data_IF_429445548524
#
_entry.id   IF_429445548524
#
_cell.length_a   1.000
_cell.length_b   1.000
_cell.length_c   1.000
_cell.angle_alpha   90.00
_cell.angle_beta   90.00
_cell.angle_gamma   90.00
#
_symmetry.space_group_name_H-M   'P 1'
#
loop_
_entity.id
_entity.type
_entity.pdbx_description
1 polymer ?
#
# COMPACT_ATOMS: atom_id res chain seq x y z
N UNK A 1 19.61 8.14 26.92
CA UNK A 1 20.27 9.49 26.46
C UNK A 1 20.68 10.08 25.21
N UNK A 2 20.71 8.91 24.55
CA UNK A 2 20.44 9.65 22.69
C UNK A 2 19.64 10.09 22.30
N UNK A 3 18.54 10.20 22.99
CA UNK A 3 16.96 10.87 22.26
C UNK A 3 17.04 12.00 23.30
N UNK A 4 17.34 11.85 24.40
CA UNK A 4 17.35 12.96 24.87
C UNK A 4 18.40 14.47 24.44
N UNK A 5 19.37 13.99 23.82
CA UNK A 5 20.11 14.42 22.91
C UNK A 5 19.99 15.11 22.34
N UNK A 6 19.46 14.33 21.20
CA UNK A 6 18.11 14.67 20.03
C UNK A 6 17.16 15.64 20.19
N UNK A 7 16.79 15.61 21.56
CA UNK A 7 15.66 16.74 21.79
C UNK A 7 16.43 17.48 21.80
N UNK A 8 17.21 17.73 22.77
CA UNK A 8 18.34 19.22 22.66
C UNK A 8 18.55 19.66 21.62
N UNK A 9 18.69 18.75 21.02
CA UNK A 9 19.73 19.49 19.53
C UNK A 9 18.70 20.14 18.97
N UNK A 10 17.28 19.73 18.78
CA UNK A 10 15.76 19.78 18.15
C UNK A 10 15.70 21.65 18.98
N UNK A 11 15.92 21.36 20.41
CA UNK A 11 15.36 22.63 21.10
C UNK A 11 13.81 22.02 21.53
N UNK A 12 13.15 20.85 21.51
CA UNK A 12 11.84 20.55 21.29
C UNK A 12 11.66 19.18 21.83
N UNK A 13 10.81 18.35 22.74
CA UNK A 13 10.32 16.84 23.01
C UNK A 13 9.80 16.56 21.61
N UNK A 14 10.41 15.32 21.59
CA UNK A 14 9.04 14.58 20.22
C UNK A 14 8.64 13.60 21.19
N UNK A 15 8.79 12.98 22.32
CA UNK A 15 7.75 11.87 23.17
C UNK A 15 7.35 12.70 24.31
N UNK A 16 5.84 12.20 24.26
CA UNK A 16 5.36 12.35 25.61
C UNK A 16 5.13 11.08 26.61
N UNK A 17 4.98 10.96 27.46
CA UNK A 17 4.83 10.33 28.53
C UNK A 17 3.55 10.17 29.09
N UNK A 18 3.05 8.86 28.97
CA UNK A 18 1.58 8.30 29.65
C UNK A 18 1.83 7.54 30.32
N UNK A 19 0.40 7.11 31.16
CA UNK A 19 0.07 6.12 32.23
C UNK A 19 0.51 4.92 31.48
N UNK A 20 1.80 4.36 31.25
CA UNK A 20 2.07 3.27 30.62
C UNK A 20 2.86 3.10 29.65
N UNK A 21 3.73 4.05 29.15
CA UNK A 21 4.75 4.26 28.45
C UNK A 21 5.04 5.48 27.68
N UNK A 22 5.54 5.69 26.62
CA UNK A 22 6.33 6.47 25.73
C UNK A 22 5.28 6.87 24.37
N UNK A 23 5.05 7.57 24.33
CA UNK A 23 4.42 8.14 22.54
C UNK A 23 4.83 9.23 21.97
N UNK A 24 5.61 9.24 20.51
CA UNK A 24 5.54 10.39 20.14
C UNK A 24 4.14 11.09 20.12
N UNK A 25 4.94 12.50 19.92
CA UNK A 25 4.44 14.25 20.39
C UNK A 25 4.13 14.43 18.71
N UNK A 26 3.35 15.05 18.28
CA UNK A 26 3.31 15.89 17.15
C UNK A 26 5.01 16.34 16.09
N UNK A 27 5.37 16.77 17.29
CA UNK A 27 7.24 17.03 16.64
C UNK A 27 7.94 15.99 16.75
N UNK A 28 7.58 14.61 17.57
CA UNK A 28 8.22 13.42 17.21
C UNK A 28 7.85 12.90 15.55
N UNK A 29 6.66 13.08 15.97
CA UNK A 29 6.04 12.52 14.13
C UNK A 29 6.64 13.23 13.10
N UNK A 30 6.33 14.13 13.06
CA UNK A 30 7.48 15.34 11.94
C UNK A 30 8.82 14.88 11.53
N UNK A 31 9.92 14.51 12.90
CA UNK A 31 10.86 14.02 12.95
C UNK A 31 11.17 12.50 12.48
N UNK A 32 10.29 11.86 12.88
CA UNK A 32 10.24 10.52 12.47
C UNK A 32 10.03 10.37 10.77
N UNK A 33 9.35 11.48 10.77
CA UNK A 33 8.94 10.82 8.96
C UNK A 33 10.20 11.40 8.25
N UNK A 34 10.53 12.44 8.74
CA UNK A 34 12.06 13.30 8.10
C UNK A 34 13.23 12.30 8.12
N UNK A 35 13.58 11.74 9.23
CA UNK A 35 13.99 10.44 9.43
C UNK A 35 14.13 9.28 8.66
N UNK A 36 12.73 8.61 8.40
CA UNK A 36 12.27 7.91 7.50
C UNK A 36 12.87 8.33 6.03
N UNK A 37 12.55 9.54 5.58
CA UNK A 37 12.82 10.01 4.48
C UNK A 37 14.03 10.04 3.61
N UNK A 38 15.02 10.55 4.95
CA UNK A 38 16.49 10.36 4.76
C UNK A 38 17.20 8.98 4.48
N UNK A 39 16.51 8.03 5.43
CA UNK A 39 17.01 6.62 5.16
C UNK A 39 16.40 5.76 3.42
N UNK A 40 15.44 6.50 3.55
CA UNK A 40 14.77 5.86 1.94
C UNK A 40 15.72 6.73 0.68
N UNK A 41 15.71 7.85 1.15
CA UNK A 41 17.32 8.47 -0.04
C UNK A 41 18.28 7.83 0.34
N UNK A 42 18.88 7.62 1.04
CA UNK A 42 20.21 7.15 1.44
C UNK A 42 20.21 5.76 0.54
N UNK A 43 19.37 4.76 0.76
CA UNK A 43 19.02 3.80 0.46
C UNK A 43 18.53 3.77 -1.50
N UNK A 44 18.29 4.54 -1.66
CA UNK A 44 18.38 5.09 -3.28
C UNK A 44 19.05 5.24 -3.68
N UNK A 45 20.11 6.17 -3.18
CA UNK A 45 21.80 6.30 -3.52
C UNK A 45 22.48 5.24 -3.76
N UNK A 46 22.30 4.62 -2.79
CA UNK A 46 22.88 3.10 -2.76
C UNK A 46 22.76 2.17 -4.08
N UNK A 47 21.52 1.94 -4.05
CA UNK A 47 20.91 1.50 -5.36
C UNK A 47 21.63 1.66 -6.60
N UNK A 48 20.92 3.33 -6.47
CA UNK A 48 22.33 3.75 -7.63
C UNK A 48 23.66 4.03 -7.94
N UNK A 49 24.47 3.33 -6.85
CA UNK A 49 25.71 3.29 -7.06
C UNK A 49 25.80 2.02 -7.59
N UNK A 50 25.34 1.22 -6.60
CA UNK A 50 24.98 -0.09 -7.40
C UNK A 50 24.95 -0.61 -8.50
N UNK A 51 24.08 0.36 -9.23
CA UNK A 51 23.42 -0.09 -10.68
C UNK A 51 25.17 0.19 -11.85
N UNK A 52 25.49 1.72 -10.95
CA UNK A 52 27.00 1.59 -11.73
C UNK A 52 27.59 0.46 -11.89
N UNK A 53 27.87 -0.59 -10.92
CA UNK A 53 28.67 -2.14 -10.76
C UNK A 53 27.87 -3.14 -11.28
N UNK A 54 26.68 -2.84 -12.07
CA UNK A 54 25.73 -3.90 -13.36
C UNK A 54 25.41 -4.74 -12.05
N UNK A 55 25.32 -4.89 -10.59
CA UNK A 55 24.95 -5.90 -10.20
C UNK A 55 23.71 -4.97 -9.24
N UNK A 56 22.28 -4.99 -10.07
CA UNK A 56 21.14 -4.55 -9.20
C UNK A 56 21.11 -5.55 -8.13
N UNK A 57 21.40 -5.12 -6.77
CA UNK A 57 20.61 -5.51 -5.65
C UNK A 57 19.89 -4.41 -4.78
N UNK A 58 18.57 -4.58 -4.74
CA UNK A 58 17.69 -4.15 -3.63
C UNK A 58 17.02 -4.91 -2.45
N UNK A 59 15.98 -4.04 -2.07
CA UNK A 59 14.73 -4.56 -1.05
C UNK A 59 13.56 -3.69 -1.54
N UNK A 60 12.33 -4.25 -2.24
CA UNK A 60 11.21 -4.01 -2.57
C UNK A 60 9.91 -3.88 -1.62
N UNK A 61 9.73 -3.20 -0.79
CA UNK A 61 8.36 -3.24 0.30
C UNK A 61 7.47 -2.82 -0.54
N UNK A 62 6.25 -3.77 -1.07
CA UNK A 62 4.77 -3.54 -1.46
C UNK A 62 3.53 -4.20 -0.94
N UNK A 63 2.93 -2.96 -0.54
CA UNK A 63 1.19 -3.34 0.27
C UNK A 63 0.63 -3.24 -1.05
N UNK A 64 -0.45 -3.96 -0.66
CA UNK A 64 -1.70 -4.69 -1.45
C UNK A 64 -2.73 -5.26 -0.59
N UNK A 65 -3.97 -5.34 -1.50
CA UNK A 65 -4.56 -6.31 -1.96
C UNK A 65 -4.45 -7.30 -1.92
N UNK A 66 -5.52 -8.46 -1.46
CA UNK A 66 -5.21 -9.76 -1.11
C UNK A 66 -5.53 -10.21 -2.83
N UNK A 67 -6.21 -9.15 -3.67
CA UNK A 67 -6.16 -9.79 -5.07
C UNK A 67 -5.01 -9.85 -5.82
N UNK A 68 -4.42 -8.83 -5.44
CA UNK A 68 -3.01 -8.77 -6.66
C UNK A 68 -1.99 -9.35 -6.03
N UNK A 69 -1.91 -9.89 -4.62
CA UNK A 69 -0.92 -11.03 -3.63
C UNK A 69 -1.51 -12.41 -4.39
N UNK A 70 -2.41 -12.74 -4.66
CA UNK A 70 -2.57 -14.31 -5.51
C UNK A 70 -2.05 -14.47 -6.71
N UNK A 71 -1.98 -13.63 -7.59
CA UNK A 71 -1.67 -14.12 -8.78
C UNK A 71 -0.63 -12.93 -9.16
N UNK A 72 -1.26 -11.76 -9.17
CA UNK A 72 -0.44 -10.79 -10.66
C UNK A 72 1.00 -10.59 -10.09
N UNK A 73 1.09 -10.63 -8.62
CA UNK A 73 2.50 -10.29 -7.38
C UNK A 73 3.41 -11.03 -7.88
N UNK A 74 3.20 -12.34 -7.17
CA UNK A 74 3.74 -13.68 -7.62
C UNK A 74 4.40 -13.56 -8.96
N UNK A 75 3.43 -13.77 -10.38
CA UNK A 75 3.90 -13.43 -11.22
C UNK A 75 5.14 -12.54 -12.08
N UNK A 76 4.59 -11.20 -11.39
CA UNK A 76 5.73 -10.01 -12.06
C UNK A 76 6.61 -10.23 -11.01
N UNK A 77 6.84 -10.17 -9.89
CA UNK A 77 7.84 -10.81 -8.91
C UNK A 77 8.75 -11.74 -9.63
N UNK A 78 8.46 -12.78 -10.15
CA UNK A 78 9.12 -13.97 -10.04
C UNK A 78 10.24 -13.47 -11.75
N UNK A 79 8.94 -12.69 -12.45
CA UNK A 79 9.38 -12.22 -13.80
C UNK A 79 10.89 -11.38 -13.37
N UNK A 80 10.94 -10.42 -13.15
CA UNK A 80 11.31 -9.23 -12.65
C UNK A 80 12.96 -9.71 -11.69
N UNK A 81 12.49 -10.95 -10.86
CA UNK A 81 13.87 -11.74 -10.27
C UNK A 81 14.73 -13.07 -11.47
N UNK A 82 13.97 -13.02 -12.62
CA UNK A 82 14.60 -13.64 -13.39
C UNK A 82 15.57 -12.54 -14.09
N UNK A 83 15.72 -11.82 -14.37
CA UNK A 83 16.34 -10.57 -14.93
C UNK A 83 17.17 -9.86 -13.57
N UNK A 84 16.77 -9.89 -12.43
CA UNK A 84 17.49 -9.46 -11.43
C UNK A 84 17.00 -10.37 -10.14
N UNK A 85 17.99 -11.58 -9.97
CA UNK A 85 18.45 -12.29 -9.01
C UNK A 85 18.39 -11.87 -7.58
N UNK A 86 19.40 -10.55 -7.60
CA UNK A 86 19.83 -10.25 -6.31
C UNK A 86 18.79 -8.83 -5.47
N UNK A 87 17.53 -8.90 -6.32
CA UNK A 87 16.11 -8.04 -5.51
C UNK A 87 15.53 -9.13 -4.68
N UNK A 88 15.40 -8.57 -3.41
CA UNK A 88 14.24 -9.05 -2.87
C UNK A 88 13.29 -8.03 -2.56
N UNK A 89 12.08 -9.04 -2.36
CA UNK A 89 10.94 -8.20 -1.63
C UNK A 89 10.35 -8.71 -0.46
N UNK A 90 9.15 -7.53 -0.01
CA UNK A 90 8.66 -7.62 0.81
C UNK A 90 7.43 -7.55 0.41
N UNK A 91 6.26 -8.46 1.06
CA UNK A 91 4.66 -8.03 0.57
C UNK A 91 3.78 -8.22 1.82
N UNK A 92 3.30 -6.72 1.93
CA UNK A 92 2.11 -7.03 3.21
C UNK A 92 0.86 -6.85 2.54
N UNK A 93 0.13 -7.34 3.27
CA UNK A 93 -1.45 -7.20 2.71
C UNK A 93 -2.28 -6.08 3.64
N UNK A 94 -2.88 -4.96 2.70
CA UNK A 94 -3.96 -4.18 3.44
C UNK A 94 -4.59 -3.87 2.84
N UNK A 95 -5.43 -2.49 3.10
CA UNK A 95 -6.21 -1.52 2.05
C UNK A 95 -6.04 -0.30 1.97
N UNK A 96 -6.80 0.09 1.33
CA UNK A 96 -6.76 1.57 0.27
C UNK A 96 -5.81 2.45 1.64
N UNK A 97 -6.17 3.21 2.58
CA UNK A 97 -6.41 3.78 3.82
C UNK A 97 -5.07 3.42 4.11
N UNK A 98 -5.01 2.26 4.79
CA UNK A 98 -3.40 1.66 5.58
C UNK A 98 -2.45 1.49 4.09
N UNK A 99 -2.15 1.11 3.05
CA UNK A 99 -1.42 1.24 2.04
C UNK A 99 -0.43 2.48 1.72
N UNK A 100 -2.28 3.85 1.98
CA UNK A 100 -1.15 4.68 1.79
C UNK A 100 -0.58 5.44 3.12
N UNK A 101 -1.05 5.18 4.16
CA UNK A 101 -0.46 5.45 5.24
C UNK A 101 0.89 4.94 5.39
N UNK A 102 1.45 3.30 4.69
CA UNK A 102 2.49 2.79 4.49
C UNK A 102 3.15 3.52 3.95
N UNK A 103 3.33 3.98 2.49
CA UNK A 103 3.73 4.59 1.46
C UNK A 103 4.08 6.13 1.90
N UNK A 104 3.46 6.96 2.94
CA UNK A 104 3.51 8.05 3.57
C UNK A 104 4.63 7.76 4.50
N UNK A 105 4.82 6.43 5.71
CA UNK A 105 5.63 6.06 6.61
C UNK A 105 6.73 5.88 6.10
N UNK A 106 6.79 5.34 4.52
CA UNK A 106 8.26 4.63 3.88
C UNK A 106 8.22 3.43 4.52
N UNK A 107 6.94 2.76 4.88
CA UNK A 107 7.11 1.48 5.23
C UNK A 107 6.55 0.27 4.03
N UNK A 108 6.47 1.23 3.06
CA UNK A 108 6.02 0.18 1.90
C UNK A 108 6.59 1.74 0.62
N UNK A 109 6.99 0.64 -0.42
CA UNK A 109 7.98 1.57 -1.92
C UNK A 109 6.68 1.99 -3.11
N UNK A 110 6.04 0.88 -3.01
CA UNK A 110 5.21 0.94 -4.28
C UNK A 110 3.75 -0.10 -3.13
N UNK A 111 2.29 0.39 -3.92
CA UNK A 111 1.49 0.39 -3.40
C UNK A 111 0.48 -0.33 -4.41
N UNK A 112 0.03 -1.34 -4.50
CA UNK A 112 -1.29 -1.78 -5.49
C UNK A 112 -3.12 -1.92 -4.52
N UNK A 113 -3.67 -1.28 -5.33
CA UNK A 113 -4.85 -0.41 -4.21
C UNK A 113 -5.67 -0.43 -5.45
N UNK A 114 -6.87 -0.86 -5.63
CA UNK A 114 -8.21 -0.33 -6.05
C UNK A 114 -8.52 0.87 -5.77
N UNK A 115 -8.62 1.64 -6.84
CA UNK A 115 -9.10 3.25 -6.09
C UNK A 115 -10.18 3.50 -5.40
N UNK A 116 -11.31 4.51 -5.09
CA UNK A 116 -9.93 5.89 -5.18
C UNK A 116 -8.60 6.31 -4.23
N UNK A 117 -7.78 7.00 -4.52
CA UNK A 117 -6.96 7.32 -3.91
C UNK A 117 -7.06 8.78 -3.49
N UNK A 118 -7.16 8.35 -1.93
CA UNK A 118 -7.26 10.19 -1.58
C UNK A 118 -5.79 10.94 -0.71
N UNK A 119 -4.72 9.88 -1.08
CA UNK A 119 -3.51 11.17 -0.14
C UNK A 119 -2.50 11.66 -1.60
N UNK A 120 -3.19 12.96 -1.28
CA UNK A 120 -2.63 13.97 -2.30
C UNK A 120 -1.05 14.02 -2.46
N UNK A 121 -0.06 13.44 -2.22
CA UNK A 121 0.99 13.12 -2.35
C UNK A 121 2.39 11.71 -3.04
N UNK A 122 0.80 10.79 -3.24
CA UNK A 122 1.01 9.42 -3.95
C UNK A 122 1.06 9.61 -5.30
N UNK A 123 2.07 9.43 -6.10
CA UNK A 123 2.38 9.55 -7.40
C UNK A 123 1.78 7.94 -7.86
N UNK A 124 1.06 8.34 -8.64
CA UNK A 124 0.01 7.44 -9.42
C UNK A 124 1.19 6.81 -10.92
N UNK A 125 1.75 5.98 -10.49
CA UNK A 125 2.91 5.30 -11.57
C UNK A 125 2.04 4.63 -12.85
N UNK A 126 0.76 4.25 -12.73
CA UNK A 126 -0.11 3.15 -13.73
C UNK A 126 -1.46 2.84 -12.98
N UNK A 127 -2.70 2.89 -14.02
CA UNK A 127 -3.69 2.87 -13.45
C UNK A 127 -4.42 1.81 -14.52
N UNK A 128 -4.60 0.85 -14.42
CA UNK A 128 -5.32 -0.33 -14.43
C UNK A 128 -6.67 -1.03 -14.58
N UNK A 129 -7.30 -0.49 -15.71
CA UNK A 129 -9.25 -0.75 -15.71
C UNK A 129 -9.73 -2.14 -15.86
N UNK A 130 -10.37 -2.58 -14.44
CA UNK A 130 -11.01 -4.02 -14.52
C UNK A 130 -12.42 -3.99 -14.14
N UNK A 131 -13.11 -4.19 -14.67
CA UNK A 131 -13.84 -4.89 -14.98
C UNK A 131 -14.76 -5.33 -13.70
N UNK A 132 -15.74 -5.01 -12.51
CA UNK A 132 -16.42 -6.14 -11.65
C UNK A 132 -17.40 -7.02 -12.47
N UNK A 133 -17.33 -8.38 -11.90
CA UNK A 133 -18.40 -9.17 -12.12
C UNK A 133 -18.72 -9.69 -10.69
N UNK A 134 -20.42 -9.70 -11.34
CA UNK A 134 -20.98 -10.87 -10.11
C UNK A 134 -20.83 -12.36 -10.78
N UNK A 135 -20.79 -12.62 -9.63
CA UNK A 135 -20.88 -14.17 -9.68
C UNK A 135 -21.77 -14.68 -9.15
N UNK A 136 -22.57 -15.77 -9.54
CA UNK A 136 -24.02 -16.66 -9.25
C UNK A 136 -24.19 -17.78 -10.03
N UNK A 137 -24.95 -18.15 -9.45
CA UNK A 137 -25.31 -19.78 -10.25
C UNK A 137 -25.98 -19.57 -11.58
N UNK A 138 -25.56 -20.70 -12.11
CA UNK A 138 -26.04 -20.58 -13.63
C UNK A 138 -27.34 -20.76 -13.66
N UNK A 139 -28.71 -20.93 -12.97
CA UNK A 139 -30.14 -20.98 -12.91
C UNK A 139 -30.54 -19.12 -12.52
N UNK A 140 -29.73 -18.58 -12.26
CA UNK A 140 -30.45 -17.21 -11.70
C UNK A 140 -31.10 -16.37 -12.74
N UNK A 141 -31.90 -15.92 -11.95
CA UNK A 141 -32.29 -14.74 -12.99
C UNK A 141 -31.79 -13.59 -13.65
N UNK A 142 -30.58 -13.22 -13.20
CA UNK A 142 -29.69 -12.60 -13.80
C UNK A 142 -28.67 -12.91 -14.72
N UNK A 143 -28.12 -14.58 -14.66
CA UNK A 143 -27.41 -15.17 -15.36
C UNK A 143 -26.89 -14.97 -16.43
N UNK A 144 -28.30 -14.80 -17.43
CA UNK A 144 -28.09 -14.62 -19.24
C UNK A 144 -28.01 -13.07 -19.26
N UNK A 145 -27.33 -12.04 -18.21
CA UNK A 145 -27.21 -10.50 -18.50
C UNK A 145 -25.62 -10.67 -19.15
N UNK A 146 -25.74 -9.55 -20.00
CA UNK A 146 -23.91 -9.26 -20.06
C UNK A 146 -23.70 -8.47 -19.20
N UNK A 147 -24.47 -7.21 -18.57
CA UNK A 147 -24.36 -6.15 -17.66
C UNK A 147 -25.52 -6.63 -16.80
N UNK A 148 -24.95 -6.26 -15.73
CA UNK A 148 -26.09 -6.08 -14.33
C UNK A 148 -25.40 -4.43 -13.84
N UNK A 149 -27.22 -3.51 -13.49
CA UNK A 149 -26.91 -2.82 -13.02
C UNK A 149 -27.12 -3.04 -11.23
N UNK A 150 -26.54 -2.37 -10.73
CA UNK A 150 -26.68 -2.30 -9.34
C UNK A 150 -27.56 -2.36 -8.50
N UNK A 151 -28.77 -1.56 -9.18
CA UNK A 151 -29.89 -1.42 -8.97
C UNK A 151 -30.86 -2.76 -9.28
N UNK A 152 -30.45 -3.93 -9.79
CA UNK A 152 -30.89 -4.99 -10.73
C UNK A 152 -30.81 -6.08 -9.26
N UNK A 153 -29.82 -6.03 -8.17
CA UNK A 153 -29.30 -6.32 -7.14
C UNK A 153 -30.27 -6.04 -5.90
N UNK A 154 -31.45 -5.15 -6.24
CA UNK A 154 -32.02 -4.81 -4.62
C UNK A 154 -33.01 -6.03 -4.58
N UNK A 155 -33.10 -6.67 -3.95
CA UNK A 155 -33.83 -7.92 -3.19
C UNK A 155 -33.29 -9.15 -3.16
N UNK A 156 -32.12 -9.21 -3.78
CA UNK A 156 -31.12 -10.13 -3.91
C UNK A 156 -30.30 -10.88 -2.47
N UNK A 157 -29.62 -11.46 -2.31
CA UNK A 157 -28.86 -12.01 -0.97
C UNK A 157 -28.08 -12.01 -1.56
N UNK A 158 -26.88 -10.79 -1.45
CA UNK A 158 -25.44 -10.46 -2.34
C UNK A 158 -24.20 -10.85 -0.88
N UNK A 159 -23.17 -11.54 -1.54
CA UNK A 159 -22.23 -11.18 -0.81
C UNK A 159 -20.85 -10.07 -1.32
N UNK A 160 -21.14 -8.97 -0.29
CA UNK A 160 -19.95 -8.51 -0.60
C UNK A 160 -18.31 -8.31 -0.07
N UNK A 161 -17.29 -8.11 -1.14
CA UNK A 161 -16.10 -7.27 0.22
C UNK A 161 -16.63 -6.83 1.27
N UNK A 162 -15.49 -7.05 2.19
CA UNK A 162 -15.63 -5.91 3.35
C UNK A 162 -15.61 -4.61 3.21
N UNK A 163 -16.17 -3.04 3.96
CA UNK A 163 -16.21 -1.85 3.93
C UNK A 163 -15.05 -1.39 3.25
N UNK A 164 -13.62 -1.71 4.14
CA UNK A 164 -12.64 -1.60 4.13
C UNK A 164 -11.69 -2.04 2.52
N UNK A 165 -12.54 -2.63 1.62
CA UNK A 165 -11.96 -2.96 0.17
C UNK A 165 -12.69 -1.72 -0.67
N UNK A 166 -11.64 -1.14 -2.04
CA UNK A 166 -11.41 -0.36 -2.66
C UNK A 166 -12.81 -0.67 -3.50
N UNK A 167 -13.21 -2.28 -3.61
CA UNK A 167 -13.96 -2.68 -4.31
C UNK A 167 -15.61 -2.09 -3.62
N UNK A 168 -15.40 -2.73 -2.47
CA UNK A 168 -16.81 -1.98 -1.83
C UNK A 168 -17.29 -0.87 -1.84
N UNK A 169 -15.84 0.07 -1.41
CA UNK A 169 -16.13 1.76 -1.45
C UNK A 169 -16.56 1.91 -2.56
N UNK A 170 -16.09 1.44 -3.85
CA UNK A 170 -16.78 1.68 -5.39
C UNK A 170 -18.46 1.12 -5.52
N UNK A 171 -18.66 0.26 -5.05
CA UNK A 171 -19.95 -0.08 -5.18
C UNK A 171 -21.07 0.33 -4.33
N UNK A 172 -20.54 1.18 -3.32
CA UNK A 172 -21.31 2.14 -2.40
C UNK A 172 -21.79 2.86 -2.63
N UNK A 173 -20.73 3.81 -4.11
CA UNK A 173 -20.97 5.05 -4.25
C UNK A 173 -21.65 5.04 -5.74
N UNK A 174 -21.69 3.93 -6.32
CA UNK A 174 -22.74 3.76 -7.59
C UNK A 174 -23.96 3.68 -7.79
#
# INVERSE_FOLDING_TARGET
>A
RRILQIEEEIGQPLFERLPGGVRLNTAGEIFLQHIRSQFADLARVQSQIADLSGIRRGHVRIASGADALRRFLPEAIASYRGAHPAVSFDLARCYGEEAEARLFSLDADIALIFAPIRAAHVHVAATLRQQIHCVMPAGHRLAGRDTIRIRDLSGESVVLPTAQSGVRQLLDTA
#
